data_IF_899582691095
#
_entry.id   IF_899582691095
#
_cell.length_a   1.000
_cell.length_b   1.000
_cell.length_c   1.000
_cell.angle_alpha   90.00
_cell.angle_beta   90.00
_cell.angle_gamma   90.00
#
_symmetry.space_group_name_H-M   'P 1'
#
loop_
_entity.id
_entity.type
_entity.pdbx_description
1 polymer ?
#
# COMPACT_ATOMS: atom_id res chain seq x y z
N UNK A 1 -14.25 -1.33 15.81
CA UNK A 1 -13.92 0.16 14.90
C UNK A 1 -14.22 -0.41 13.69
N UNK A 2 -13.28 -1.50 13.40
CA UNK A 2 -13.55 -2.22 12.04
C UNK A 2 -13.69 -3.94 12.04
N UNK A 3 -14.95 -4.35 11.76
CA UNK A 3 -15.46 -5.70 11.68
C UNK A 3 -14.66 -6.23 10.54
N UNK A 4 -14.52 -7.38 10.27
CA UNK A 4 -13.68 -8.06 8.96
C UNK A 4 -14.83 -8.20 7.89
N UNK A 5 -14.88 -8.17 6.97
CA UNK A 5 -16.07 -8.74 5.71
C UNK A 5 -16.85 -7.08 5.95
N UNK A 6 -16.84 -5.99 6.82
CA UNK A 6 -17.76 -4.86 6.12
C UNK A 6 -16.86 -3.99 4.92
N UNK A 7 -17.74 -3.27 4.38
CA UNK A 7 -17.33 -2.28 3.69
C UNK A 7 -16.41 -1.34 3.93
N UNK A 8 -15.43 -0.83 3.68
CA UNK A 8 -13.87 0.41 3.99
C UNK A 8 -14.80 1.39 3.64
N UNK A 9 -14.99 2.46 4.70
CA UNK A 9 -15.71 3.81 5.01
C UNK A 9 -14.52 4.93 5.41
N UNK A 10 -13.71 4.42 6.44
CA UNK A 10 -12.63 5.04 7.07
C UNK A 10 -11.18 4.84 7.23
N UNK A 11 -10.29 5.62 6.82
CA UNK A 11 -8.98 5.25 7.14
C UNK A 11 -9.25 5.87 9.08
N UNK A 12 -8.24 5.70 9.60
CA UNK A 12 -8.09 5.60 11.06
C UNK A 12 -6.75 5.71 11.58
N UNK A 13 -6.46 6.74 12.50
CA UNK A 13 -4.95 7.01 13.23
C UNK A 13 -5.28 6.79 14.62
N UNK A 14 -4.63 5.99 15.77
CA UNK A 14 -4.74 6.33 16.82
C UNK A 14 -3.72 7.14 17.36
N UNK A 15 -4.88 8.21 18.45
CA UNK A 15 -4.01 9.51 18.74
C UNK A 15 -3.60 8.87 20.68
N UNK A 16 -4.13 8.23 21.39
CA UNK A 16 -4.40 7.43 22.79
C UNK A 16 -4.58 6.49 22.68
N UNK A 17 -4.35 5.76 23.31
CA UNK A 17 -4.71 3.95 23.27
C UNK A 17 -4.50 3.03 22.61
N UNK A 18 -4.61 1.61 22.62
CA UNK A 18 -4.12 0.70 21.71
C UNK A 18 -5.43 0.11 21.02
N UNK A 19 -5.08 -0.89 20.20
CA UNK A 19 -5.81 -1.40 19.08
C UNK A 19 -5.40 -2.87 18.99
N UNK A 20 -6.16 -3.85 19.02
CA UNK A 20 -6.05 -5.52 18.79
C UNK A 20 -6.31 -4.94 16.90
N UNK A 21 -5.61 -5.52 16.24
CA UNK A 21 -6.01 -6.65 15.37
C UNK A 21 -6.21 -8.01 15.47
N UNK A 22 -7.51 -8.22 14.94
CA UNK A 22 -7.43 -9.98 14.67
C UNK A 22 -8.35 -10.31 13.19
N UNK A 23 -8.15 -11.00 13.45
CA UNK A 23 -8.80 -12.00 12.16
C UNK A 23 -9.52 -13.44 12.20
N UNK A 24 -10.49 -13.77 11.54
CA UNK A 24 -11.27 -14.70 11.77
C UNK A 24 -11.22 -15.65 10.73
N UNK A 25 -10.82 -17.18 10.79
CA UNK A 25 -10.32 -17.79 10.14
C UNK A 25 -10.92 -19.07 9.20
N UNK A 26 -12.26 -19.06 9.38
CA UNK A 26 -13.48 -19.54 9.23
C UNK A 26 -13.92 -20.09 10.79
N UNK A 27 -12.92 -20.64 11.69
CA UNK A 27 -13.04 -21.55 13.11
C UNK A 27 -12.94 -20.74 14.63
N UNK A 28 -11.62 -19.92 14.42
CA UNK A 28 -11.56 -18.76 15.59
C UNK A 28 -10.63 -17.59 15.12
N UNK A 29 -11.26 -16.86 16.02
CA UNK A 29 -10.48 -15.47 15.80
C UNK A 29 -8.71 -15.68 15.91
N UNK A 30 -7.93 -15.10 15.82
CA UNK A 30 -6.50 -14.97 15.58
C UNK A 30 -6.20 -13.74 16.36
N UNK A 31 -5.42 -13.50 17.22
CA UNK A 31 -4.86 -12.00 17.53
C UNK A 31 -3.65 -11.74 16.48
N UNK A 32 -3.20 -10.84 15.59
CA UNK A 32 -2.30 -10.54 14.51
C UNK A 32 -1.17 -9.56 15.12
N UNK A 33 -2.03 -8.71 15.90
CA UNK A 33 -0.72 -7.63 16.44
C UNK A 33 -1.74 -6.39 17.40
N UNK A 34 -1.01 -6.10 17.96
CA UNK A 34 -0.96 -4.62 18.62
C UNK A 34 -0.76 -3.44 18.10
N UNK A 35 -1.43 -2.40 17.99
CA UNK A 35 -1.14 -0.82 17.43
C UNK A 35 -1.16 0.31 18.76
N UNK A 36 -0.54 1.17 18.68
CA UNK A 36 -0.51 2.07 19.37
C UNK A 36 -0.40 3.57 18.66
N UNK A 37 0.05 4.39 19.58
CA UNK A 37 -0.50 5.98 19.00
C UNK A 37 0.58 6.12 18.54
N UNK A 38 0.31 6.82 16.99
CA UNK A 38 0.92 7.20 15.96
C UNK A 38 0.60 5.94 14.67
N UNK A 39 0.59 4.84 14.95
CA UNK A 39 -0.33 4.44 14.12
C UNK A 39 -1.66 4.18 13.34
N UNK A 40 -1.89 3.36 12.13
CA UNK A 40 -2.84 3.85 11.62
C UNK A 40 -3.45 2.65 11.12
N UNK A 41 -4.40 2.78 10.21
CA UNK A 41 -5.28 1.26 9.97
C UNK A 41 -6.53 1.58 8.99
N UNK A 42 -6.86 0.51 8.22
CA UNK A 42 -8.06 0.70 7.44
C UNK A 42 -7.64 1.21 6.02
N UNK A 43 -6.56 1.56 6.14
CA UNK A 43 -6.66 1.64 4.16
C UNK A 43 -6.34 0.90 3.26
N UNK A 44 -6.19 -0.75 3.67
CA UNK A 44 -6.08 -1.23 2.63
C UNK A 44 -8.01 -1.44 1.61
N UNK A 45 -8.50 -1.26 3.13
CA UNK A 45 -10.10 -1.88 1.68
C UNK A 45 -10.54 -0.61 1.52
N UNK A 46 -9.95 0.72 2.00
CA UNK A 46 -10.28 1.99 0.77
C UNK A 46 -9.42 2.05 -0.30
N UNK A 47 -8.54 1.49 -0.31
CA UNK A 47 -7.72 1.67 -1.42
C UNK A 47 -7.81 0.67 -2.65
N UNK A 48 -8.11 -0.52 -2.16
CA UNK A 48 -8.34 -1.57 -3.03
C UNK A 48 -9.96 -1.96 -3.38
N UNK A 49 -10.43 -1.26 -2.90
CA UNK A 49 -12.16 -1.37 -2.87
C UNK A 49 -12.93 -2.53 -2.63
N UNK A 50 -12.02 -3.65 -1.21
CA UNK A 50 -12.10 -4.54 -0.92
C UNK A 50 -13.05 -4.76 0.39
N UNK A 51 -13.45 -5.46 0.67
CA UNK A 51 -13.78 -5.72 2.18
C UNK A 51 -12.61 -5.66 3.53
N UNK A 52 -13.42 -5.36 4.53
CA UNK A 52 -12.15 -5.45 5.66
C UNK A 52 -11.45 -6.31 5.60
N UNK A 53 -10.37 -7.22 5.88
CA UNK A 53 -9.38 -7.89 5.46
C UNK A 53 -9.51 -8.37 7.29
N UNK A 54 -9.78 -7.51 8.14
CA UNK A 54 -9.50 -7.43 10.00
C UNK A 54 -10.30 -7.18 10.89
N UNK A 55 -10.73 -7.55 11.68
CA UNK A 55 -11.34 -6.60 12.69
C UNK A 55 -10.39 -5.97 13.69
N UNK A 56 -10.93 -5.14 13.86
CA UNK A 56 -10.06 -4.34 15.14
C UNK A 56 -11.06 -3.40 16.08
N UNK A 57 -9.86 -3.70 17.52
CA UNK A 57 -11.41 -3.35 18.27
C UNK A 57 -10.03 -2.39 19.68
N UNK A 58 -10.71 -1.56 20.24
CA UNK A 58 -9.72 -1.11 21.31
C UNK A 58 -9.86 -1.44 22.19
N UNK A 59 -8.27 -1.81 22.55
CA UNK A 59 -8.46 -2.76 24.11
C UNK A 59 -7.78 -1.84 25.35
N UNK A 60 -7.94 -0.89 24.77
CA UNK A 60 -7.59 0.67 25.71
C UNK A 60 -8.36 1.45 25.85
N UNK A 61 -8.52 2.32 27.04
CA UNK A 61 -9.63 4.11 26.41
C UNK A 61 -8.15 4.57 25.78
N UNK A 62 -8.90 4.94 24.76
CA UNK A 62 -7.91 6.30 23.89
C UNK A 62 -8.97 6.50 22.89
N UNK A 63 -8.45 7.48 21.86
CA UNK A 63 -8.79 8.86 21.08
C UNK A 63 -8.18 8.33 19.62
N UNK A 64 -9.41 8.18 18.81
CA UNK A 64 -8.64 7.83 16.99
C UNK A 64 -8.82 9.31 16.46
N UNK A 65 -8.42 9.72 15.24
CA UNK A 65 -8.86 10.49 14.11
C UNK A 65 -9.54 9.63 13.18
N UNK A 66 -10.15 9.87 12.51
CA UNK A 66 -10.71 8.97 11.57
C UNK A 66 -10.68 10.25 9.64
N UNK A 67 -10.36 9.73 9.01
CA UNK A 67 -10.76 10.30 7.55
C UNK A 67 -11.28 9.56 6.37
N UNK A 68 -12.47 10.01 5.86
CA UNK A 68 -13.33 9.24 5.36
C UNK A 68 -12.51 8.91 4.18
N UNK A 69 -12.90 7.80 3.45
CA UNK A 69 -12.46 6.94 1.82
C UNK A 69 -12.23 8.36 0.89
N UNK A 70 -13.30 8.82 0.37
CA UNK A 70 -12.67 10.22 -0.39
C UNK A 70 -11.39 11.00 -0.07
N UNK A 71 -11.89 11.37 1.08
CA UNK A 71 -10.57 12.65 1.64
C UNK A 71 -9.26 11.56 1.52
N UNK A 72 -9.34 10.55 2.19
CA UNK A 72 -7.91 9.62 2.59
C UNK A 72 -7.55 9.40 1.05
N UNK A 73 -8.10 9.11 -0.07
CA UNK A 73 -7.52 8.88 -1.20
C UNK A 73 -6.89 9.68 -1.66
N UNK A 74 -8.04 10.92 -1.93
CA UNK A 74 -7.63 12.42 -2.31
C UNK A 74 -6.27 13.10 -2.06
N UNK A 75 -6.05 12.95 -0.61
CA UNK A 75 -4.73 13.06 0.47
C UNK A 75 -3.98 11.98 -0.12
N UNK A 76 -3.58 10.86 -0.30
CA UNK A 76 -2.62 10.18 -0.53
C UNK A 76 -1.87 10.14 -1.66
N UNK A 77 -3.02 10.28 -2.99
CA UNK A 77 -2.77 10.67 -4.03
C UNK A 77 -1.86 12.12 -4.29
N UNK A 78 -2.48 13.05 -3.72
CA UNK A 78 -1.83 14.56 -4.10
C UNK A 78 -0.51 14.67 -3.14
N UNK A 79 -0.51 14.20 -1.72
CA UNK A 79 0.55 13.83 -1.03
C UNK A 79 1.79 13.62 -0.62
N UNK A 80 1.45 12.12 -0.93
CA UNK A 80 1.85 11.38 -0.28
C UNK A 80 2.76 10.26 -1.51
N UNK A 81 2.38 10.60 -2.52
CA UNK A 81 2.88 9.67 -3.55
C UNK A 81 3.30 10.20 -4.76
N UNK A 82 4.77 9.92 -4.89
CA UNK A 82 6.14 10.29 -5.83
C UNK A 82 5.50 9.92 -7.30
N UNK A 83 4.74 10.60 -8.33
CA UNK A 83 4.51 10.14 -9.31
C UNK A 83 5.36 10.83 -10.53
N UNK A 84 5.75 9.91 -11.63
CA UNK A 84 6.84 10.07 -12.23
C UNK A 84 5.97 9.48 -13.24
N UNK A 85 6.43 10.58 -14.65
CA UNK A 85 5.63 10.33 -16.15
C UNK A 85 6.36 9.34 -17.23
N UNK A 86 6.09 8.59 -17.71
CA UNK A 86 6.76 7.74 -18.25
C UNK A 86 8.43 8.51 -19.14
N UNK A 87 8.00 9.71 -19.33
CA UNK A 87 9.67 10.41 -19.60
C UNK A 87 10.48 10.26 -18.83
N UNK A 88 10.57 10.61 -17.49
CA UNK A 88 11.18 10.29 -16.44
C UNK A 88 11.74 9.79 -16.14
N UNK A 89 10.99 8.37 -16.51
CA UNK A 89 11.73 7.24 -15.68
C UNK A 89 12.94 6.68 -16.49
N UNK A 90 13.78 7.13 -17.16
CA UNK A 90 15.20 6.45 -17.17
C UNK A 90 16.17 7.12 -16.73
N UNK A 91 15.59 8.49 -16.14
CA UNK A 91 16.28 9.71 -15.30
C UNK A 91 16.26 8.90 -13.92
N UNK A 92 15.32 8.60 -13.31
CA UNK A 92 15.21 7.65 -12.00
C UNK A 92 15.84 6.51 -12.30
N UNK A 93 15.95 5.57 -13.06
CA UNK A 93 16.48 4.65 -13.19
C UNK A 93 18.02 4.71 -13.00
N UNK A 94 18.62 6.00 -13.60
CA UNK A 94 20.12 6.29 -13.95
C UNK A 94 20.72 6.79 -12.57
N UNK A 95 19.43 7.26 -11.85
CA UNK A 95 19.97 7.27 -10.27
C UNK A 95 19.60 6.29 -9.66
N UNK A 96 19.82 5.47 -10.05
CA UNK A 96 20.07 3.89 -9.40
C UNK A 96 18.60 3.39 -8.45
N UNK A 97 17.42 3.75 -9.01
CA UNK A 97 15.80 3.48 -8.62
C UNK A 97 15.79 1.84 -9.53
N UNK A 98 15.62 1.04 -8.43
CA UNK A 98 15.17 -0.61 -8.47
C UNK A 98 13.95 -0.48 -9.06
N UNK A 99 13.57 -1.48 -10.35
CA UNK A 99 12.18 -1.54 -10.75
C UNK A 99 11.34 -2.64 -9.61
N UNK A 100 10.17 -2.68 -9.12
CA UNK A 100 9.21 -3.27 -8.55
C UNK A 100 8.13 -3.80 -9.81
N UNK A 101 8.31 -4.70 -10.11
CA UNK A 101 6.96 -5.41 -11.22
C UNK A 101 5.70 -5.73 -10.48
N UNK A 102 4.73 -4.72 -9.96
CA UNK A 102 3.56 -5.47 -9.40
C UNK A 102 2.33 -5.85 -10.00
N UNK A 103 2.33 -6.44 -11.01
CA UNK A 103 1.38 -6.40 -12.32
C UNK A 103 1.01 -7.96 -11.85
N UNK A 104 -0.44 -7.88 -12.14
CA UNK A 104 -1.16 -9.34 -12.21
C UNK A 104 -1.28 -9.73 -13.62
N UNK A 105 -0.93 -8.97 -14.75
CA UNK A 105 -1.13 -9.82 -16.07
C UNK A 105 -0.05 -10.04 -16.53
N UNK A 106 -0.03 -11.00 -17.38
CA UNK A 106 1.58 -12.06 -17.54
C UNK A 106 1.69 -11.99 -18.70
N UNK A 107 1.39 -10.81 -19.62
CA UNK A 107 1.83 -10.27 -20.98
C UNK A 107 2.63 -9.46 -20.50
N UNK A 108 1.79 -8.39 -20.00
CA UNK A 108 3.06 -7.11 -19.11
C UNK A 108 4.47 -7.62 -18.75
N UNK A 109 4.12 -8.59 -17.27
CA UNK A 109 5.85 -8.77 -17.18
C UNK A 109 6.55 -9.35 -18.00
N UNK A 110 6.24 -10.23 -18.94
CA UNK A 110 7.19 -10.29 -20.01
C UNK A 110 8.40 -9.45 -20.50
N UNK A 111 7.64 -8.01 -20.58
CA UNK A 111 8.26 -6.73 -21.24
C UNK A 111 8.86 -6.16 -20.14
N UNK A 112 8.63 -6.23 -18.90
CA UNK A 112 9.57 -5.48 -18.03
C UNK A 112 11.27 -5.96 -17.52
N UNK A 113 11.87 -6.16 -18.10
CA UNK A 113 13.39 -6.44 -18.30
C UNK A 113 13.69 -6.27 -16.43
N UNK A 114 14.66 -6.56 -16.21
CA UNK A 114 15.26 -6.30 -14.64
C UNK A 114 14.76 -6.35 -13.42
N UNK A 115 13.31 -6.38 -13.35
CA UNK A 115 12.53 -5.75 -12.42
C UNK A 115 12.03 -7.14 -11.21
N UNK A 116 12.33 -6.40 -9.86
CA UNK A 116 12.16 -7.26 -8.49
C UNK A 116 10.68 -7.61 -8.62
N UNK A 117 10.22 -9.03 -9.33
CA UNK A 117 8.51 -8.98 -9.21
C UNK A 117 8.07 -10.03 -7.91
N UNK A 118 7.07 -8.89 -7.53
CA UNK A 118 6.18 -8.83 -6.15
C UNK A 118 5.09 -9.14 -6.14
N UNK A 119 4.12 -10.30 -6.25
CA UNK A 119 2.89 -10.65 -6.31
C UNK A 119 1.90 -9.86 -5.42
N UNK A 120 0.84 -8.18 -5.44
CA UNK A 120 0.34 -7.75 -5.27
C UNK A 120 0.21 -8.05 -3.58
N UNK A 121 -0.35 -9.39 -3.61
CA UNK A 121 -1.17 -10.17 -2.75
C UNK A 121 0.33 -10.02 -1.34
N UNK A 122 1.24 -10.72 -1.87
CA UNK A 122 2.55 -10.90 -1.36
C UNK A 122 3.54 -9.52 -0.52
N UNK A 123 3.19 -8.45 -1.32
CA UNK A 123 3.51 -6.85 -0.94
C UNK A 123 4.29 -6.78 0.66
N UNK A 124 3.10 -6.84 1.75
CA UNK A 124 3.47 -6.18 2.68
C UNK A 124 4.41 -8.03 3.76
N UNK A 125 4.61 -8.97 3.02
CA UNK A 125 5.25 -10.03 3.61
C UNK A 125 6.80 -9.55 3.03
N UNK A 126 6.93 -9.58 1.45
CA UNK A 126 7.93 -9.06 0.93
C UNK A 126 9.13 -8.16 0.67
N UNK A 127 8.02 -6.82 0.96
CA UNK A 127 8.43 -5.62 1.13
C UNK A 127 9.76 -5.54 2.40
N UNK A 128 9.56 -6.88 3.63
CA UNK A 128 10.54 -6.89 4.59
C UNK A 128 11.89 -6.69 4.17
N UNK A 129 12.02 -7.27 3.17
CA UNK A 129 13.40 -8.07 2.46
C UNK A 129 13.86 -6.82 1.55
N UNK A 130 13.32 -5.57 1.20
CA UNK A 130 13.77 -4.28 0.06
C UNK A 130 14.51 -3.86 1.44
N UNK A 131 15.53 -3.12 0.72
CA UNK A 131 16.24 -1.86 1.70
C UNK A 131 15.78 -0.81 1.34
N UNK A 132 16.17 -0.13 2.49
CA UNK A 132 15.47 1.44 2.82
C UNK A 132 16.77 2.22 2.16
N UNK A 133 17.87 1.87 1.96
CA UNK A 133 19.66 2.87 1.14
C UNK A 133 18.77 2.76 -0.12
N UNK A 134 17.83 2.00 -0.66
CA UNK A 134 16.94 2.09 -2.31
C UNK A 134 16.09 2.64 -2.76
N UNK A 135 15.85 3.31 -3.65
CA UNK A 135 14.66 4.05 -4.17
C UNK A 135 14.26 3.47 -5.23
N UNK A 136 12.97 2.64 -5.22
CA UNK A 136 12.30 1.91 -6.38
C UNK A 136 11.06 2.64 -7.13
N UNK A 137 10.76 1.77 -8.29
CA UNK A 137 9.98 2.50 -9.40
C UNK A 137 8.48 1.18 -9.45
N UNK A 138 7.71 1.85 -8.59
CA UNK A 138 6.66 0.56 -8.33
C UNK A 138 5.99 0.79 -9.99
N UNK A 139 5.95 -0.71 -10.64
CA UNK A 139 4.57 -0.81 -11.77
C UNK A 139 3.94 -1.42 -11.59
N UNK A 140 2.64 -1.63 -11.68
CA UNK A 140 1.29 -1.68 -11.62
C UNK A 140 0.43 -1.85 -12.66
N UNK A 141 -0.57 -2.23 -12.08
CA UNK A 141 -1.79 -2.44 -13.51
C UNK A 141 -2.45 -1.34 -13.39
N UNK A 142 -3.23 -0.76 -12.14
CA UNK A 142 -3.62 0.60 -12.16
C UNK A 142 -3.31 1.33 -10.44
N UNK A 143 -3.60 2.79 -10.83
CA UNK A 143 -3.53 3.51 -9.94
C UNK A 143 -3.90 3.67 -8.24
N UNK A 144 -5.03 2.46 -8.03
CA UNK A 144 -5.00 2.39 -7.12
C UNK A 144 -3.99 0.92 -6.12
N UNK A 145 -3.87 0.38 -7.44
CA UNK A 145 -2.47 -0.85 -6.82
C UNK A 145 -1.61 -0.07 -6.39
N UNK A 146 -0.83 0.57 -7.23
CA UNK A 146 0.18 1.64 -7.40
C UNK A 146 0.19 2.26 -6.04
N UNK A 147 -0.92 3.07 -5.73
CA UNK A 147 -1.57 3.71 -4.37
C UNK A 147 -0.91 3.20 -2.70
N UNK A 148 -1.83 2.10 -2.75
CA UNK A 148 -1.56 1.03 -1.83
C UNK A 148 -0.15 0.28 -1.40
N UNK A 149 0.58 0.34 -2.74
CA UNK A 149 2.24 -0.03 -2.41
C UNK A 149 3.10 0.78 -2.24
N UNK A 150 3.09 2.10 -2.76
CA UNK A 150 3.25 3.74 -2.72
C UNK A 150 3.35 3.94 -1.30
N UNK A 151 1.91 4.01 -0.13
CA UNK A 151 1.80 4.34 0.63
C UNK A 151 2.35 2.78 1.95
N UNK A 152 2.26 1.53 1.61
CA UNK A 152 2.92 0.57 2.62
C UNK A 152 4.48 1.02 2.57
N UNK A 153 5.17 0.82 1.12
CA UNK A 153 6.68 1.57 1.33
C UNK A 153 6.82 2.26 2.11
N UNK A 154 6.60 3.69 1.44
CA UNK A 154 6.79 5.03 2.82
C UNK A 154 6.44 4.87 3.91
N UNK A 155 5.52 4.28 4.41
CA UNK A 155 5.00 3.95 6.29
C UNK A 155 6.37 3.19 6.56
N UNK A 156 7.25 2.37 5.82
CA UNK A 156 8.52 1.84 6.09
C UNK A 156 9.65 2.64 5.86
N UNK A 157 9.34 3.70 5.62
CA UNK A 157 10.91 4.57 4.91
C UNK A 157 11.67 4.14 3.91
N UNK A 158 10.84 3.19 2.94
CA UNK A 158 11.13 3.06 1.78
C UNK A 158 11.12 3.91 0.78
N UNK A 159 12.01 4.60 0.19
CA UNK A 159 12.11 5.63 -0.96
C UNK A 159 10.93 5.20 -2.25
N UNK A 160 10.14 5.49 -2.63
CA UNK A 160 9.34 4.65 -4.24
C UNK A 160 9.34 5.82 -4.76
N UNK A 161 8.76 5.46 -5.82
CA UNK A 161 8.11 5.97 -7.20
C UNK A 161 6.89 5.81 -7.53
N UNK A 162 6.11 6.30 -8.78
CA UNK A 162 4.78 5.44 -8.88
C UNK A 162 4.93 5.64 -10.44
N UNK A 163 4.43 5.14 -11.48
CA UNK A 163 4.80 5.35 -12.53
C UNK A 163 3.28 5.43 -12.72
N UNK A 164 2.92 7.16 -13.50
CA UNK A 164 1.32 7.32 -14.04
C UNK A 164 1.44 7.11 -15.08
N UNK A 165 -0.64 6.24 -15.29
CA UNK A 165 -0.84 5.22 -16.24
C UNK A 165 -0.31 4.03 -15.83
N UNK A 166 0.44 3.27 -14.94
CA UNK A 166 1.16 2.09 -14.55
C UNK A 166 1.51 1.44 -15.93
N UNK A 167 2.28 0.46 -15.48
CA UNK A 167 2.97 -0.42 -16.28
C UNK A 167 2.57 -0.63 -17.97
N UNK A 168 1.37 -0.31 -18.15
CA UNK A 168 0.95 -0.25 -19.69
C UNK A 168 1.25 1.23 -20.49
N UNK A 169 2.14 2.23 -19.51
CA UNK A 169 2.34 3.41 -20.23
C UNK A 169 3.92 3.08 -20.76
N UNK A 170 4.52 2.35 -20.33
CA UNK A 170 6.19 2.03 -20.84
C UNK A 170 5.87 1.38 -22.39
N UNK A 171 4.89 0.43 -22.63
CA UNK A 171 4.98 -0.32 -23.73
C UNK A 171 4.64 0.67 -25.24
N UNK A 172 3.92 1.97 -24.74
CA UNK A 172 3.76 2.91 -26.18
C UNK A 172 4.73 4.00 -25.88
N UNK A 173 5.61 4.00 -25.22
CA UNK A 173 7.05 4.99 -25.47
C UNK A 173 8.39 4.31 -26.25
#
# INVERSE_FOLDING_TARGET
IISQGEDGDYFYMIKKGSCLVSRHNGTKEIALTELRPTESFGEEALLTNTQRNATIRMITNGRLMRINKLNFVRFLRNYMINWVDPDQVNDILSQGAIKIDLTENSWLTSEIEDAIKIPPFMLRNQMITLSRKNSYLLLCDNDNSNALASYLLSKRGIKNYVLRGGAESLVFC
#
